data_IF_672387340920
#
_entry.id   IF_672387340920
#
_cell.length_a   1.000
_cell.length_b   1.000
_cell.length_c   1.000
_cell.angle_alpha   90.00
_cell.angle_beta   90.00
_cell.angle_gamma   90.00
#
_symmetry.space_group_name_H-M   'P 1'
#
loop_
_entity.id
_entity.type
_entity.pdbx_description
1 polymer ?
#
# COMPACT_ATOMS: atom_id res chain seq x y z
N UNK A 1 -20.34 13.88 4.89
CA UNK A 1 -19.06 14.20 5.44
C UNK A 1 -18.57 13.30 6.27
N UNK A 2 -17.87 12.37 5.84
CA UNK A 2 -17.06 11.64 6.97
C UNK A 2 -15.99 11.89 7.85
N UNK A 3 -15.94 12.32 9.26
CA UNK A 3 -15.14 12.92 9.50
C UNK A 3 -13.92 11.83 10.08
N UNK A 4 -13.42 11.29 8.89
CA UNK A 4 -11.91 10.98 8.81
C UNK A 4 -11.57 11.70 9.39
N UNK A 5 -10.19 11.46 10.82
CA UNK A 5 -9.08 12.09 10.92
C UNK A 5 -8.37 11.80 10.08
N UNK A 6 -7.87 11.91 9.04
CA UNK A 6 -7.13 11.60 8.12
C UNK A 6 -5.51 12.03 8.17
N UNK A 7 -4.81 11.07 8.91
CA UNK A 7 -3.14 12.22 8.69
C UNK A 7 -3.03 13.54 7.69
N UNK A 8 -3.06 14.65 7.76
CA UNK A 8 -3.17 15.82 7.38
C UNK A 8 -2.02 15.93 6.32
N UNK A 9 -1.03 14.70 6.63
CA UNK A 9 0.31 15.09 5.73
C UNK A 9 -0.01 13.88 4.34
N UNK A 10 -0.53 13.05 4.82
CA UNK A 10 -0.93 11.82 3.88
C UNK A 10 -2.19 12.51 2.42
N UNK A 11 -2.99 13.20 3.36
CA UNK A 11 -4.29 14.09 2.62
C UNK A 11 -3.50 14.69 1.54
N UNK A 12 -2.51 15.61 1.99
CA UNK A 12 -1.78 16.56 1.13
C UNK A 12 -0.93 16.40 0.23
N UNK A 13 0.18 15.16 0.59
CA UNK A 13 1.19 14.52 -0.04
C UNK A 13 1.21 13.14 -0.55
N UNK A 14 0.34 12.17 0.20
CA UNK A 14 0.28 11.14 -0.45
C UNK A 14 -0.41 11.12 -1.69
N UNK A 15 0.68 10.46 -2.46
CA UNK A 15 0.05 9.76 -4.15
C UNK A 15 -1.44 8.95 -4.41
N UNK A 16 -2.04 8.70 -5.02
CA UNK A 16 -3.09 8.13 -5.19
C UNK A 16 -3.18 6.69 -4.50
N UNK A 17 -2.13 6.01 -5.50
CA UNK A 17 -1.18 4.86 -5.23
C UNK A 17 -1.45 4.39 -4.12
N UNK A 18 -0.63 5.00 -3.00
CA UNK A 18 0.30 5.36 -1.88
C UNK A 18 -1.13 4.86 -0.97
N UNK A 19 -2.42 6.10 -1.57
CA UNK A 19 -3.44 6.06 -0.84
C UNK A 19 -4.68 4.84 -0.83
N UNK A 20 -4.29 4.22 -1.98
CA UNK A 20 -4.89 3.00 -1.85
C UNK A 20 -4.54 1.85 -1.64
N UNK A 21 -3.29 2.06 -1.13
CA UNK A 21 -2.40 0.45 -0.37
C UNK A 21 -2.70 0.91 0.91
N UNK A 22 -2.75 1.76 1.55
CA UNK A 22 -3.37 2.32 3.21
C UNK A 22 -4.39 3.33 3.38
N UNK A 23 -5.50 3.00 2.46
CA UNK A 23 -6.58 3.77 2.51
C UNK A 23 -7.20 2.60 3.36
N UNK A 24 -8.60 2.77 3.77
CA UNK A 24 -9.55 1.87 4.42
C UNK A 24 -10.00 1.20 3.79
N UNK A 25 -10.34 1.22 2.66
CA UNK A 25 -11.19 0.20 1.18
C UNK A 25 -9.77 -0.70 0.53
N UNK A 26 -8.62 0.04 0.63
CA UNK A 26 -7.65 -0.67 0.00
C UNK A 26 -7.34 -1.81 1.16
N UNK A 27 -7.42 -1.52 2.13
CA UNK A 27 -7.28 -2.69 3.36
C UNK A 27 -7.96 -3.92 3.84
N UNK A 28 -9.16 -3.50 3.29
CA UNK A 28 -10.58 -4.19 3.16
C UNK A 28 -10.43 -4.95 2.15
N UNK A 29 -10.07 -4.52 0.98
CA UNK A 29 -9.70 -5.79 -0.40
C UNK A 29 -9.04 -6.59 -0.28
N UNK A 30 -7.71 -5.87 0.17
CA UNK A 30 -6.73 -7.33 0.42
C UNK A 30 -7.05 -8.36 1.58
N UNK A 31 -7.91 -7.59 2.99
CA UNK A 31 -8.46 -8.82 3.66
C UNK A 31 -9.37 -9.51 2.94
N UNK A 32 -10.13 -9.50 1.85
CA UNK A 32 -11.07 -10.25 1.16
C UNK A 32 -10.24 -11.20 0.50
N UNK A 33 -9.06 -10.81 -0.30
CA UNK A 33 -7.86 -11.10 -0.93
C UNK A 33 -7.66 -12.54 -0.31
N UNK A 34 -7.00 -12.35 1.28
CA UNK A 34 -6.32 -13.17 1.53
C UNK A 34 -7.40 -14.45 2.06
N UNK A 35 -8.86 -13.71 2.46
CA UNK A 35 -9.67 -15.04 2.78
C UNK A 35 -10.10 -15.86 1.52
N UNK A 36 -10.54 -15.12 0.56
CA UNK A 36 -10.88 -15.63 -0.63
C UNK A 36 -9.44 -17.20 -1.13
N UNK A 37 -8.20 -16.85 -0.69
CA UNK A 37 -7.45 -17.28 -1.35
C UNK A 37 -6.97 -18.64 0.00
N UNK A 38 -7.38 -18.03 1.35
CA UNK A 38 -7.10 -19.55 2.58
C UNK A 38 -8.47 -20.35 1.98
N UNK A 39 -9.86 -20.26 1.12
CA UNK A 39 -11.03 -20.84 1.64
C UNK A 39 -10.59 -21.69 0.10
N UNK A 40 -9.96 -21.24 -1.01
CA UNK A 40 -9.49 -21.81 -1.98
C UNK A 40 -8.33 -23.55 -1.07
N UNK A 41 -7.19 -22.49 -0.54
CA UNK A 41 -6.53 -23.68 -0.09
C UNK A 41 -7.06 -24.56 0.27
N UNK A 42 -8.19 -24.49 1.58
CA UNK A 42 -8.87 -25.21 2.53
C UNK A 42 -9.56 -26.02 1.57
N UNK A 43 -10.23 -25.82 0.34
CA UNK A 43 -10.92 -26.48 -0.52
C UNK A 43 -10.03 -27.45 -1.20
N UNK A 44 -9.08 -27.21 -1.42
CA UNK A 44 -7.63 -27.98 -1.88
C UNK A 44 -7.34 -29.12 -1.21
N UNK A 45 -7.45 -28.86 -0.26
CA UNK A 45 -7.27 -29.81 1.11
C UNK A 45 -8.35 -30.47 1.55
N UNK A 46 -9.17 -30.80 0.65
CA UNK A 46 -10.37 -31.37 0.77
C UNK A 46 -11.71 -31.37 2.06
N UNK A 47 -11.19 -29.37 2.92
CA UNK A 47 -12.71 -29.08 3.49
C UNK A 47 -13.67 -28.88 2.54
N UNK A 48 -14.89 -29.28 2.77
CA UNK A 48 -15.62 -29.02 1.87
C UNK A 48 -16.33 -27.58 1.99
N UNK A 49 -16.29 -27.00 0.98
CA UNK A 49 -16.45 -25.72 0.55
C UNK A 49 -17.17 -25.94 -1.03
N UNK A 50 -18.59 -25.10 -0.90
CA UNK A 50 -19.18 -25.46 -2.57
C UNK A 50 -18.29 -24.60 -3.17
N UNK A 51 -18.24 -24.83 -4.37
CA UNK A 51 -17.52 -23.96 -5.66
C UNK A 51 -18.32 -22.11 -5.94
N UNK A 52 -19.60 -22.48 -5.78
CA UNK A 52 -20.50 -21.36 -5.50
C UNK A 52 -20.21 -20.34 -4.74
N UNK A 53 -19.89 -20.75 -3.14
CA UNK A 53 -19.49 -20.14 -2.53
C UNK A 53 -18.05 -19.17 -2.90
N UNK A 54 -17.02 -19.44 -3.11
CA UNK A 54 -16.01 -19.14 -3.89
C UNK A 54 -16.15 -18.22 -4.82
N UNK A 55 -17.23 -18.48 -6.18
CA UNK A 55 -17.49 -17.58 -6.92
C UNK A 55 -18.54 -16.37 -6.08
N UNK A 56 -19.51 -16.70 -5.57
CA UNK A 56 -19.70 -15.49 -5.03
C UNK A 56 -18.97 -14.66 -4.31
N UNK A 57 -17.94 -14.75 -3.40
CA UNK A 57 -17.29 -14.07 -2.50
C UNK A 57 -16.36 -13.08 -3.61
N UNK A 58 -16.03 -14.21 -5.22
CA UNK A 58 -15.37 -13.08 -5.90
C UNK A 58 -15.67 -12.03 -6.62
N UNK A 59 -17.56 -12.68 -6.50
CA UNK A 59 -18.31 -11.56 -7.34
C UNK A 59 -18.70 -9.90 -6.43
N UNK A 60 -18.06 -10.37 -5.11
CA UNK A 60 -18.89 -8.87 -4.42
C UNK A 60 -17.78 -8.63 -3.70
N UNK A 61 -15.85 -8.97 -4.26
CA UNK A 61 -14.96 -8.75 -3.18
C UNK A 61 -14.54 -7.06 -2.69
N UNK A 62 -14.61 -6.59 -4.26
CA UNK A 62 -14.72 -5.38 -4.65
C UNK A 62 -15.75 -4.52 -4.25
N UNK A 63 -16.72 -4.89 -3.61
CA UNK A 63 -18.10 -3.52 -3.25
C UNK A 63 -18.18 -4.10 -1.31
N UNK A 64 -17.00 -3.01 -1.37
CA UNK A 64 -16.89 -2.45 -0.06
C UNK A 64 -17.77 -1.14 0.61
N UNK A 65 -18.42 -1.57 1.48
CA UNK A 65 -19.05 -0.26 2.69
C UNK A 65 -18.77 -0.77 3.64
N UNK A 66 -17.77 0.41 3.57
CA UNK A 66 -16.96 1.15 5.27
C UNK A 66 -18.40 1.66 6.02
N UNK A 67 -19.46 2.17 6.03
CA UNK A 67 -20.43 2.18 6.67
C UNK A 67 -21.40 1.30 7.12
N UNK A 68 -21.83 0.12 6.35
CA UNK A 68 -22.34 -0.77 6.98
C UNK A 68 -21.01 -1.97 7.97
N UNK A 69 -19.73 -1.71 7.85
CA UNK A 69 -18.89 -2.17 8.61
C UNK A 69 -18.91 -1.38 10.05
N UNK A 70 -18.56 -0.34 10.24
CA UNK A 70 -18.91 0.46 11.10
C UNK A 70 -20.25 0.21 11.85
N UNK A 71 -21.39 0.27 11.63
CA UNK A 71 -22.62 0.07 11.82
C UNK A 71 -22.75 -1.73 12.69
N UNK A 72 -21.97 -2.84 12.01
CA UNK A 72 -21.91 -3.63 12.88
C UNK A 72 -20.53 -4.11 13.90
N UNK A 73 -19.50 -3.21 13.51
CA UNK A 73 -18.42 -3.11 14.56
C UNK A 73 -19.16 -2.08 15.79
N UNK A 74 -19.79 -1.51 15.97
CA UNK A 74 -20.52 -0.47 17.00
C UNK A 74 -21.52 -1.44 17.62
N UNK A 75 -21.66 -2.77 17.03
CA UNK A 75 -22.27 -3.72 17.28
C UNK A 75 -21.72 -4.67 18.08
N UNK A 76 -21.00 -5.50 17.25
CA UNK A 76 -20.28 -6.46 17.38
C UNK A 76 -18.70 -6.23 18.42
N UNK A 77 -18.14 -4.64 18.86
CA UNK A 77 -17.15 -4.08 19.71
C UNK A 77 -16.18 -5.04 18.91
N UNK A 78 -16.38 -5.51 17.80
CA UNK A 78 -14.94 -6.44 17.28
C UNK A 78 -14.69 -5.90 15.47
N UNK A 79 -13.65 -5.44 15.13
CA UNK A 79 -13.55 -4.75 13.93
C UNK A 79 -13.32 -5.74 13.08
N UNK A 80 -12.76 -6.77 12.94
CA UNK A 80 -12.37 -7.86 12.05
C UNK A 80 -13.66 -9.19 12.26
N UNK A 81 -14.31 -8.89 13.11
CA UNK A 81 -15.88 -9.68 13.13
C UNK A 81 -17.01 -8.95 12.00
N UNK A 82 -16.98 -7.78 12.60
CA UNK A 82 -17.54 -6.78 11.43
C UNK A 82 -17.59 -7.04 9.99
N UNK A 83 -16.20 -6.71 9.32
CA UNK A 83 -15.61 -6.86 8.36
C UNK A 83 -16.29 -8.32 7.99
N UNK A 84 -16.10 -9.41 8.50
CA UNK A 84 -16.47 -10.73 8.41
C UNK A 84 -17.88 -10.68 8.02
N UNK A 85 -18.56 -10.41 8.68
CA UNK A 85 -20.04 -10.42 8.60
C UNK A 85 -20.47 -9.14 7.48
N UNK A 86 -19.91 -8.39 7.72
CA UNK A 86 -19.83 -7.29 6.04
C UNK A 86 -20.28 -8.62 4.36
N UNK A 87 -18.71 -9.30 4.50
CA UNK A 87 -18.61 -10.10 3.80
C UNK A 87 -19.32 -11.32 3.12
N UNK A 88 -19.52 -11.96 4.64
CA UNK A 88 -20.48 -12.42 4.28
C UNK A 88 -22.01 -12.19 4.00
N UNK A 89 -22.29 -11.52 4.24
CA UNK A 89 -23.83 -11.08 3.72
C UNK A 89 -23.88 -10.21 2.43
N UNK A 90 -22.74 -9.78 2.18
CA UNK A 90 -22.71 -9.31 0.78
C UNK A 90 -22.42 -10.96 -0.28
N UNK A 91 -21.75 -11.87 0.34
CA UNK A 91 -21.48 -13.30 -0.54
C UNK A 91 -23.31 -14.01 -0.30
N UNK A 92 -23.89 -14.11 0.51
CA UNK A 92 -24.77 -15.12 1.00
C UNK A 92 -23.95 -16.27 1.66
N UNK A 93 -22.61 -16.03 2.37
CA UNK A 93 -22.34 -17.19 2.14
C UNK A 93 -21.52 -16.96 3.66
N UNK A 94 -21.09 -18.45 4.62
CA UNK A 94 -20.30 -18.35 5.55
C UNK A 94 -19.48 -19.40 5.86
N UNK A 95 -17.92 -19.36 4.96
CA UNK A 95 -16.99 -20.06 4.39
C UNK A 95 -16.04 -19.33 5.20
N UNK A 96 -15.77 -17.76 5.16
CA UNK A 96 -14.48 -17.40 5.23
C UNK A 96 -14.16 -17.40 7.13
N UNK A 97 -12.31 -17.02 6.80
CA UNK A 97 -11.84 -16.84 8.55
C UNK A 97 -12.04 -18.37 9.77
N UNK A 98 -12.90 -19.02 8.94
CA UNK A 98 -12.24 -20.53 9.54
C UNK A 98 -10.81 -20.81 9.84
N UNK A 99 -10.54 -21.47 11.21
CA UNK A 99 -9.59 -21.75 11.63
C UNK A 99 -8.51 -20.76 11.42
N UNK A 100 -8.88 -19.12 11.51
CA UNK A 100 -8.12 -17.94 11.50
C UNK A 100 -8.23 -17.67 12.57
N UNK A 101 -7.11 -17.22 13.22
CA UNK A 101 -7.61 -15.90 14.31
C UNK A 101 -7.26 -13.93 13.53
N UNK A 102 -7.77 -12.84 14.26
CA UNK A 102 -8.21 -12.21 13.82
C UNK A 102 -6.34 -11.66 13.45
N UNK A 103 -5.49 -11.66 13.96
CA UNK A 103 -3.85 -11.78 14.03
C UNK A 103 -3.59 -12.32 12.73
N UNK A 104 -3.82 -13.69 12.02
CA UNK A 104 -3.79 -14.41 11.00
C UNK A 104 -4.12 -13.83 10.01
N UNK A 105 -5.05 -12.69 9.80
CA UNK A 105 -5.40 -11.86 8.94
C UNK A 105 -4.37 -10.85 8.94
N UNK A 106 -4.62 -9.62 9.62
CA UNK A 106 -3.94 -8.73 10.25
C UNK A 106 -3.21 -8.33 9.77
N UNK A 107 -1.99 -9.51 10.33
CA UNK A 107 -0.67 -9.19 10.30
C UNK A 107 0.13 -9.55 8.81
N UNK A 108 -0.45 -10.61 7.72
CA UNK A 108 -0.46 -10.64 6.89
C UNK A 108 -0.68 -9.95 5.54
N UNK A 109 -1.99 -9.20 5.92
CA UNK A 109 -2.27 -8.12 5.17
C UNK A 109 -1.54 -7.25 5.80
N UNK A 110 -0.95 -6.73 6.57
CA UNK A 110 -0.20 -5.62 7.10
C UNK A 110 0.99 -5.33 5.93
N UNK A 111 1.83 -7.00 6.22
CA UNK A 111 2.87 -7.43 5.97
C UNK A 111 2.65 -7.30 4.02
N UNK A 112 1.93 -7.35 3.53
CA UNK A 112 1.79 -7.04 1.89
C UNK A 112 1.38 -6.01 1.98
N UNK A 113 1.15 -4.93 2.75
CA UNK A 113 0.61 -3.50 2.13
C UNK A 113 2.15 -2.87 2.54
N UNK A 114 2.98 -3.47 3.42
CA UNK A 114 4.16 -2.71 3.62
C UNK A 114 5.00 -2.60 1.98
N UNK A 115 4.93 -4.56 1.53
CA UNK A 115 5.65 -4.99 0.71
C UNK A 115 5.38 -4.06 -0.53
N UNK A 116 4.03 -3.65 -0.75
CA UNK A 116 3.35 -2.90 -2.05
C UNK A 116 3.49 -1.61 -2.11
N UNK A 117 4.05 -0.87 -0.59
CA UNK A 117 4.15 0.24 -0.38
C UNK A 117 5.28 0.47 -0.73
N UNK A 118 6.27 -0.49 -0.33
CA UNK A 118 8.12 -0.23 -0.76
C UNK A 118 8.73 -0.76 -2.21
N UNK A 119 7.53 -1.23 -2.69
CA UNK A 119 7.47 -1.62 -4.69
C UNK A 119 7.21 -0.30 -4.85
N UNK A 120 6.30 0.44 -4.86
CA UNK A 120 5.83 2.04 -5.04
C UNK A 120 7.00 2.88 -5.37
N UNK A 121 7.91 2.67 -3.79
CA UNK A 121 8.55 3.86 -3.56
C UNK A 121 9.89 2.96 -4.75
N UNK A 122 10.48 2.02 -4.33
CA UNK A 122 11.39 1.27 -5.37
C UNK A 122 11.29 2.10 -6.59
N UNK A 123 9.80 1.54 -7.17
CA UNK A 123 9.44 2.42 -8.98
C UNK A 123 10.16 3.83 -8.76
N UNK A 124 9.15 4.83 -7.51
CA UNK A 124 9.53 5.79 -8.04
C UNK A 124 11.05 6.40 -7.91
N UNK A 125 11.73 5.81 -6.98
CA UNK A 125 12.75 6.11 -6.60
C UNK A 125 14.34 5.86 -7.87
N UNK A 126 13.48 4.80 -8.67
CA UNK A 126 14.90 4.05 -9.92
C UNK A 126 14.28 5.82 -11.37
N UNK A 127 12.90 5.80 -11.00
CA UNK A 127 12.64 7.28 -12.04
C UNK A 127 13.46 7.98 -11.48
N UNK A 128 13.76 8.60 -10.70
CA UNK A 128 13.89 9.75 -9.98
C UNK A 128 15.49 9.69 -10.08
N UNK A 129 16.22 8.13 -10.33
CA UNK A 129 17.98 8.17 -10.21
C UNK A 129 17.94 7.99 -11.96
N UNK A 130 16.36 7.65 -12.93
CA UNK A 130 17.46 7.75 -14.41
C UNK A 130 17.46 9.27 -14.46
N UNK A 131 16.32 9.88 -14.40
CA UNK A 131 15.79 11.47 -14.56
C UNK A 131 17.39 12.24 -14.07
N UNK A 132 18.11 11.86 -12.75
CA UNK A 132 19.05 12.45 -12.53
C UNK A 132 20.58 11.94 -13.04
N UNK A 133 20.60 10.61 -13.36
CA UNK A 133 21.81 10.01 -14.35
C UNK A 133 21.51 10.93 -15.83
N UNK A 134 20.09 10.99 -16.74
CA UNK A 134 20.00 11.83 -17.82
C UNK A 134 20.66 13.77 -17.69
N UNK A 135 19.99 14.17 -16.86
CA UNK A 135 20.52 15.30 -15.98
C UNK A 135 22.41 15.77 -15.98
N UNK A 136 23.00 14.58 -15.49
CA UNK A 136 24.64 14.64 -14.79
C UNK A 136 24.87 14.56 -16.21
N UNK A 137 25.14 13.75 -16.85
CA UNK A 137 25.45 13.25 -18.43
C UNK A 137 25.62 14.44 -19.62
N UNK A 138 24.00 15.16 -19.56
CA UNK A 138 23.79 16.16 -20.62
C UNK A 138 24.40 17.31 -20.10
N UNK A 139 24.34 18.32 -18.55
CA UNK A 139 25.08 18.98 -18.41
C UNK A 139 26.44 18.85 -17.78
N UNK A 140 27.07 17.79 -18.17
CA UNK A 140 28.72 17.54 -17.54
C UNK A 140 29.69 18.88 -17.76
N UNK A 141 29.66 19.20 -19.04
CA UNK A 141 30.13 20.52 -19.37
C UNK A 141 29.63 21.77 -19.24
N UNK A 142 28.72 21.85 -18.41
CA UNK A 142 28.28 22.87 -17.91
C UNK A 142 28.50 23.53 -16.84
N UNK A 143 29.55 24.61 -16.75
CA UNK A 143 30.07 25.29 -15.56
C UNK A 143 29.32 26.13 -15.03
N UNK A 144 29.00 26.09 -13.77
CA UNK A 144 28.59 26.97 -13.10
C UNK A 144 29.63 27.44 -11.42
N UNK A 145 29.13 28.59 -10.99
CA UNK A 145 29.91 29.08 -9.37
C UNK A 145 29.17 28.52 -8.70
N UNK A 146 30.07 26.90 -7.49
CA UNK A 146 28.68 26.91 -6.65
C UNK A 146 29.07 28.16 -5.81
N UNK A 147 27.89 27.84 -4.76
CA UNK A 147 27.37 29.15 -4.06
C UNK A 147 27.59 27.99 -2.52
N UNK A 148 28.20 28.83 -1.10
CA UNK A 148 27.68 28.35 0.18
C UNK A 148 27.32 29.88 0.88
N UNK A 149 25.94 29.38 1.28
CA UNK A 149 25.98 30.82 1.88
C UNK A 149 25.31 32.07 0.94
N UNK A 150 24.79 31.85 0.13
CA UNK A 150 25.32 32.95 -1.03
C UNK A 150 25.90 33.39 -1.54
N UNK A 151 27.44 33.28 -1.04
CA UNK A 151 28.83 33.26 -1.43
C UNK A 151 29.53 32.71 -2.50
N UNK A 152 30.40 33.07 -3.65
CA UNK A 152 30.65 32.23 -4.17
C UNK A 152 31.69 31.34 -3.77
N UNK A 153 31.89 30.55 -4.40
CA UNK A 153 32.40 29.25 -3.25
C UNK A 153 33.94 28.79 -4.49
N UNK A 154 33.25 28.53 -5.24
CA UNK A 154 34.17 27.22 -6.40
C UNK A 154 33.65 27.16 -7.74
N UNK A 155 34.26 26.77 -8.48
CA UNK A 155 33.42 26.26 -10.27
C UNK A 155 33.29 24.63 -9.81
N UNK A 156 32.46 24.82 -10.29
CA UNK A 156 32.11 23.35 -10.63
C UNK A 156 30.87 23.08 -11.90
N UNK A 157 30.15 21.92 -12.12
CA UNK A 157 29.87 22.02 -12.67
C UNK A 157 28.09 21.29 -12.61
N UNK A 158 27.44 21.67 -13.70
CA UNK A 158 25.76 21.33 -13.44
C UNK A 158 25.95 19.43 -12.79
N UNK A 159 26.69 18.87 -13.68
CA UNK A 159 26.45 17.66 -13.77
C UNK A 159 26.99 16.54 -12.70
N UNK A 160 27.60 17.60 -12.05
CA UNK A 160 28.73 17.21 -11.04
C UNK A 160 27.24 17.10 -9.89
N UNK A 161 26.57 18.45 -9.68
CA UNK A 161 25.18 18.88 -8.88
C UNK A 161 24.73 17.45 -8.90
N UNK A 162 24.19 17.68 -10.01
CA UNK A 162 22.79 15.77 -10.26
C UNK A 162 23.31 14.78 -10.03
N UNK A 163 25.07 14.16 -10.16
CA UNK A 163 25.65 13.33 -9.87
C UNK A 163 25.43 13.10 -8.47
N UNK A 164 25.76 13.89 -7.60
CA UNK A 164 25.58 14.03 -5.85
C UNK A 164 24.40 13.45 -5.21
N UNK A 165 23.60 13.90 -6.04
CA UNK A 165 21.61 13.42 -5.81
C UNK A 165 21.60 12.21 -5.71
N UNK A 166 23.00 11.53 -6.99
CA UNK A 166 22.52 9.84 -7.09
C UNK A 166 23.26 8.69 -6.27
N UNK A 167 24.14 9.35 -6.06
CA UNK A 167 24.45 8.55 -4.62
C UNK A 167 24.05 8.44 -3.79
N UNK A 168 23.75 7.49 -2.82
CA UNK A 168 23.26 7.22 -1.56
C UNK A 168 24.55 7.59 -0.38
N UNK A 169 24.32 8.33 0.13
CA UNK A 169 24.76 8.92 1.68
C UNK A 169 25.80 7.78 1.69
N UNK A 170 26.78 7.31 1.28
CA UNK A 170 28.03 6.29 1.88
C UNK A 170 28.11 6.83 3.29
N UNK A 171 27.65 6.45 4.42
CA UNK A 171 27.91 6.78 5.71
C UNK A 171 29.38 6.10 5.44
N UNK A 172 30.26 7.27 5.26
CA UNK A 172 31.42 7.39 5.58
C UNK A 172 31.86 6.62 7.19
N UNK A 173 32.99 5.24 7.11
CA UNK A 173 32.99 4.22 8.25
C UNK A 173 34.37 5.01 8.80
#
# INVERSE_FOLDING_TARGET
MSKNTVNILAERYASKEMNQIWGAEGRILLERDYWIAVVKAQKSLGIDIPDEAIEAYESVKDQVNLQSIQEREAVTRHDVKARIEEFCALAGHEHIHKGLTSRDLTENVEQLQILRGLELIRIKAMASLIKLAEKAEKWSQLVLTARTHNVPAQLTTFGTVSYTHLTLPTNGT
#
